data_IF_227975664435
#
_entry.id   IF_227975664435
#
_cell.length_a   1.000
_cell.length_b   1.000
_cell.length_c   1.000
_cell.angle_alpha   90.00
_cell.angle_beta   90.00
_cell.angle_gamma   90.00
#
_symmetry.space_group_name_H-M   'P 1'
#
loop_
_entity.id
_entity.type
_entity.pdbx_description
1 polymer ?
#
# COMPACT_ATOMS: atom_id res chain seq x y z
N UNK A 1 49.72 8.09 -42.74
CA UNK A 1 48.17 8.27 -42.89
C UNK A 1 47.85 6.86 -42.52
N UNK A 2 47.25 7.18 -40.90
CA UNK A 2 46.85 6.41 -40.18
C UNK A 2 45.67 6.74 -39.62
N UNK A 3 44.42 5.16 -40.10
CA UNK A 3 43.87 5.32 -39.78
C UNK A 3 43.23 5.07 -38.11
N UNK A 4 42.04 6.15 -37.47
CA UNK A 4 42.01 5.76 -36.08
C UNK A 4 40.78 5.39 -36.34
N UNK A 5 40.87 3.91 -35.89
CA UNK A 5 39.29 2.55 -35.64
C UNK A 5 38.21 3.69 -34.90
N UNK A 6 37.29 4.05 -35.28
CA UNK A 6 35.88 4.31 -34.44
C UNK A 6 35.51 2.53 -33.67
N UNK A 7 35.41 2.17 -32.47
CA UNK A 7 34.71 1.47 -31.56
C UNK A 7 33.61 1.04 -32.15
N UNK A 8 33.04 -0.34 -32.47
CA UNK A 8 31.62 -0.26 -32.60
C UNK A 8 30.65 -0.63 -31.71
N UNK A 9 29.90 -0.12 -31.36
CA UNK A 9 28.88 0.09 -30.09
C UNK A 9 28.25 -0.80 -30.66
N UNK A 10 28.05 -2.15 -30.51
CA UNK A 10 27.06 -3.26 -30.41
C UNK A 10 25.74 -2.88 -29.68
N UNK A 11 24.79 -2.36 -30.02
CA UNK A 11 23.90 -2.28 -29.09
C UNK A 11 22.98 -3.33 -28.55
N UNK A 12 23.01 -3.86 -28.14
CA UNK A 12 21.88 -5.43 -27.94
C UNK A 12 20.75 -5.18 -27.29
N UNK A 13 20.14 -4.67 -28.66
CA UNK A 13 19.23 -4.56 -28.66
C UNK A 13 17.38 -6.12 -28.61
N UNK A 14 17.95 -6.51 -27.31
CA UNK A 14 16.74 -7.54 -26.97
C UNK A 14 15.92 -7.05 -26.07
N UNK A 15 15.40 -5.81 -26.50
CA UNK A 15 13.96 -5.50 -26.36
C UNK A 15 12.85 -6.22 -26.83
N UNK A 16 12.23 -7.76 -25.62
CA UNK A 16 11.43 -8.71 -26.29
C UNK A 16 10.15 -7.39 -26.15
N UNK A 17 9.45 -7.86 -27.18
CA UNK A 17 7.60 -6.71 -27.24
C UNK A 17 6.54 -7.12 -26.16
N UNK A 18 6.95 -8.06 -25.11
CA UNK A 18 6.14 -8.37 -23.94
C UNK A 18 6.75 -7.35 -22.72
N UNK A 19 8.28 -7.03 -23.14
CA UNK A 19 8.03 -6.35 -21.28
C UNK A 19 7.84 -4.81 -21.86
N UNK A 20 7.83 -4.00 -23.02
CA UNK A 20 7.52 -2.58 -23.82
C UNK A 20 5.97 -2.73 -23.29
N UNK A 21 5.01 -3.69 -23.55
CA UNK A 21 3.73 -3.76 -23.32
C UNK A 21 3.58 -3.58 -22.14
N UNK A 22 4.00 -4.86 -21.07
CA UNK A 22 3.69 -4.78 -19.71
C UNK A 22 4.23 -3.67 -18.72
N UNK A 23 5.60 -2.92 -19.89
CA UNK A 23 5.30 -1.22 -19.24
C UNK A 23 4.40 -0.10 -19.31
N UNK A 24 4.22 -0.49 -20.70
CA UNK A 24 3.31 0.42 -21.23
C UNK A 24 1.24 0.07 -20.33
N UNK A 25 1.24 -0.93 -20.37
CA UNK A 25 -0.18 -1.48 -19.41
C UNK A 25 0.06 -1.27 -18.07
N UNK A 26 1.69 -1.15 -17.40
CA UNK A 26 1.58 -0.60 -16.10
C UNK A 26 1.75 0.95 -15.80
N UNK A 27 1.72 1.23 -16.73
CA UNK A 27 1.60 3.14 -17.41
C UNK A 27 0.00 3.38 -17.85
N UNK A 28 -0.55 2.34 -18.23
CA UNK A 28 -1.94 2.66 -18.60
C UNK A 28 -2.70 2.69 -17.17
N UNK A 29 -1.88 1.48 -16.02
CA UNK A 29 -3.14 1.41 -14.93
C UNK A 29 -3.09 3.09 -14.14
N UNK A 30 -1.50 2.87 -14.12
CA UNK A 30 -1.02 4.22 -13.22
C UNK A 30 -2.08 5.47 -13.38
N UNK A 31 -1.89 5.35 -15.09
CA UNK A 31 -2.73 6.82 -15.48
C UNK A 31 -3.76 6.71 -15.38
N UNK A 32 -4.74 5.89 -15.29
CA UNK A 32 -6.10 5.62 -14.92
C UNK A 32 -6.80 6.01 -13.16
N UNK A 33 -5.79 5.23 -12.77
CA UNK A 33 -5.85 5.25 -11.02
C UNK A 33 -5.76 7.33 -10.74
N UNK A 34 -4.85 7.71 -11.77
CA UNK A 34 -4.68 9.00 -11.39
C UNK A 34 -5.86 9.93 -11.83
N UNK A 35 -6.24 9.69 -13.32
CA UNK A 35 -7.39 10.07 -13.53
C UNK A 35 -8.76 9.84 -12.89
N UNK A 36 -8.80 8.62 -12.44
CA UNK A 36 -9.70 8.62 -11.61
C UNK A 36 -10.32 9.17 -9.94
N UNK A 37 -9.11 9.21 -9.09
CA UNK A 37 -8.22 10.45 -8.81
C UNK A 37 -9.02 11.62 -9.15
N UNK A 38 -8.75 12.01 -10.14
CA UNK A 38 -8.51 13.78 -10.59
C UNK A 38 -10.21 13.88 -10.64
N UNK A 39 -10.93 13.20 -10.94
CA UNK A 39 -12.66 13.29 -10.75
C UNK A 39 -13.54 13.35 -10.18
N UNK A 40 -13.19 12.65 -9.13
CA UNK A 40 -13.94 12.67 -8.07
C UNK A 40 -13.81 13.53 -7.06
N UNK A 41 -14.78 14.63 -7.14
CA UNK A 41 -14.88 15.52 -6.31
C UNK A 41 -15.52 15.45 -4.64
N UNK A 42 -15.78 14.04 -4.41
CA UNK A 42 -16.44 13.45 -3.06
C UNK A 42 -15.06 12.61 -3.04
N UNK A 43 -14.04 13.43 -1.97
CA UNK A 43 -13.02 12.53 -1.17
C UNK A 43 -12.81 11.41 -0.75
N UNK A 44 -14.72 11.19 0.01
CA UNK A 44 -14.68 10.01 0.89
C UNK A 44 -14.62 8.83 0.04
N UNK A 45 -15.38 8.88 -1.53
CA UNK A 45 -15.51 7.97 -2.67
C UNK A 45 -14.31 7.65 -3.08
N UNK A 46 -13.73 8.60 -3.61
CA UNK A 46 -12.56 8.67 -4.18
C UNK A 46 -11.38 7.32 -3.00
N UNK A 47 -11.54 7.72 -1.95
CA UNK A 47 -10.86 6.85 -1.18
C UNK A 47 -11.66 5.48 -1.04
N UNK A 48 -12.28 5.60 -0.86
CA UNK A 48 -13.12 3.88 -1.20
C UNK A 48 -13.04 3.19 -2.58
N UNK A 49 -13.23 4.20 -3.81
CA UNK A 49 -12.77 3.00 -5.01
C UNK A 49 -11.13 2.79 -4.65
N UNK A 50 -10.39 3.48 -4.40
CA UNK A 50 -8.60 3.14 -4.16
C UNK A 50 -8.89 2.20 -3.48
N UNK A 51 -9.35 2.08 -2.31
CA UNK A 51 -8.92 0.92 -1.24
C UNK A 51 -9.20 -0.41 -1.18
N UNK A 52 -10.51 -0.40 -2.55
CA UNK A 52 -11.42 -1.65 -3.19
C UNK A 52 -10.79 -1.54 -3.93
N UNK A 53 -10.01 -0.99 -4.76
CA UNK A 53 -8.51 -1.18 -5.71
C UNK A 53 -7.96 -2.19 -5.79
N UNK A 54 -6.99 -1.56 -4.14
CA UNK A 54 -6.13 -2.39 -3.53
C UNK A 54 -6.58 -3.43 -2.91
N UNK A 55 -7.35 -3.85 -2.08
CA UNK A 55 -8.27 -5.29 -1.74
C UNK A 55 -8.09 -6.26 -2.81
N UNK A 56 -8.33 -6.13 -4.17
CA UNK A 56 -8.67 -6.88 -5.23
C UNK A 56 -6.72 -6.71 -5.75
N UNK A 57 -6.19 -5.84 -5.94
CA UNK A 57 -4.74 -6.28 -6.54
C UNK A 57 -4.17 -7.14 -5.30
N UNK A 58 -3.89 -6.61 -4.20
CA UNK A 58 -3.40 -7.67 -2.95
C UNK A 58 -3.69 -8.82 -2.77
N UNK A 59 -5.08 -8.82 -3.29
CA UNK A 59 -5.43 -10.55 -2.41
C UNK A 59 -5.83 -10.31 -1.22
N UNK A 60 -5.99 -9.11 -0.65
CA UNK A 60 -6.06 -8.83 1.04
C UNK A 60 -7.64 -9.22 1.04
N UNK A 61 -7.76 -9.33 2.90
CA UNK A 61 -9.37 -9.34 3.08
C UNK A 61 -9.78 -8.67 3.33
N UNK A 62 -8.58 -7.33 3.73
CA UNK A 62 -9.37 -6.05 4.56
C UNK A 62 -7.79 -5.01 3.81
N UNK A 63 -8.73 -4.29 3.47
CA UNK A 63 -8.01 -3.10 3.09
C UNK A 63 -8.82 -1.61 3.62
N UNK A 64 -7.74 -0.95 4.44
CA UNK A 64 -8.30 0.48 4.87
C UNK A 64 -7.46 1.59 5.27
N UNK A 65 -7.84 2.61 4.89
CA UNK A 65 -7.23 3.71 5.28
C UNK A 65 -7.53 4.47 6.34
N UNK A 66 -6.08 4.93 7.03
CA UNK A 66 -6.25 5.69 8.13
C UNK A 66 -5.95 7.20 8.09
N UNK A 67 -5.99 8.23 8.72
CA UNK A 67 -5.95 9.45 8.31
C UNK A 67 -5.50 10.04 9.67
N UNK A 68 -4.24 10.72 9.65
CA UNK A 68 -3.87 11.23 11.18
C UNK A 68 -4.97 12.47 11.04
N UNK A 69 -5.29 13.16 12.31
CA UNK A 69 -5.70 14.37 12.54
C UNK A 69 -4.94 15.34 12.13
N UNK A 70 -5.09 16.42 11.48
CA UNK A 70 -4.27 17.49 11.21
C UNK A 70 -3.65 18.65 12.17
N UNK A 71 -4.89 18.57 13.45
CA UNK A 71 -4.97 19.43 14.17
C UNK A 71 -4.20 18.91 15.22
N UNK A 72 -3.66 17.49 15.55
CA UNK A 72 -3.43 16.89 16.86
C UNK A 72 -2.23 16.24 16.22
N UNK A 73 -2.33 15.84 15.15
CA UNK A 73 -1.21 14.94 14.65
C UNK A 73 -0.85 13.57 14.93
N UNK A 74 -1.91 13.28 16.02
CA UNK A 74 -1.67 12.28 16.89
C UNK A 74 -3.08 11.05 16.78
N UNK A 75 -3.66 11.56 16.68
CA UNK A 75 -5.21 10.84 16.19
C UNK A 75 -5.37 10.17 14.80
N UNK A 76 -4.72 8.70 14.90
CA UNK A 76 -4.92 8.25 13.73
C UNK A 76 -6.85 7.64 13.38
N UNK A 77 -7.80 7.58 12.73
CA UNK A 77 -9.19 7.67 12.30
C UNK A 77 -8.96 6.91 11.18
N UNK A 78 -9.76 5.73 11.46
CA UNK A 78 -9.68 5.19 9.72
C UNK A 78 -11.12 5.45 9.62
N UNK A 79 -11.33 6.03 7.95
CA UNK A 79 -11.67 6.98 7.38
C UNK A 79 -12.90 5.70 6.16
N UNK A 80 -11.69 4.77 5.58
CA UNK A 80 -12.38 3.91 4.77
C UNK A 80 -11.60 2.74 5.19
N UNK A 81 -12.76 1.38 5.19
CA UNK A 81 -12.37 -0.10 5.65
C UNK A 81 -13.19 -0.61 4.56
N UNK A 82 -12.70 -1.57 3.68
CA UNK A 82 -13.37 -2.60 2.66
C UNK A 82 -12.57 -3.60 2.98
N UNK A 83 -13.42 -4.49 2.69
CA UNK A 83 -13.37 -6.47 2.67
C UNK A 83 -14.15 -7.12 1.98
N UNK A 84 -13.34 -8.13 1.90
CA UNK A 84 -14.08 -9.71 1.17
C UNK A 84 -14.38 -10.48 2.15
N UNK A 85 -15.93 -10.87 2.44
CA UNK A 85 -16.33 -11.74 3.08
C UNK A 85 -17.34 -11.39 4.05
N UNK A 86 -17.74 -12.17 5.07
CA UNK A 86 -17.97 -11.67 6.47
C UNK A 86 -17.41 -11.16 7.52
N UNK A 87 -17.98 -10.42 8.04
CA UNK A 87 -17.53 -9.26 9.25
C UNK A 87 -16.60 -9.84 10.35
N UNK A 88 -15.30 -9.91 9.57
CA UNK A 88 -13.97 -10.34 10.53
C UNK A 88 -14.08 -9.28 11.02
N UNK A 89 -14.26 -10.11 12.64
CA UNK A 89 -14.24 -9.44 13.64
C UNK A 89 -12.56 -9.14 14.41
N UNK A 90 -12.21 -8.31 13.67
CA UNK A 90 -10.52 -7.84 13.92
C UNK A 90 -10.86 -7.37 15.18
N UNK A 91 -9.95 -7.09 15.98
CA UNK A 91 -8.91 -6.46 17.40
C UNK A 91 -9.26 -4.91 16.55
N UNK A 92 -10.51 -4.20 16.58
CA UNK A 92 -10.64 -2.48 16.05
C UNK A 92 -9.59 -1.66 16.41
N UNK A 93 -8.31 -2.15 17.66
CA UNK A 93 -7.73 -1.39 17.81
C UNK A 93 -6.16 -1.71 16.97
N UNK A 94 -6.04 -3.03 16.22
CA UNK A 94 -5.33 -3.52 15.91
C UNK A 94 -4.36 -2.40 14.47
N UNK A 95 -5.37 -2.39 13.06
CA UNK A 95 -5.11 -1.04 12.56
C UNK A 95 -4.20 0.29 13.39
N UNK A 96 -4.88 0.58 14.67
CA UNK A 96 -4.21 1.97 15.16
C UNK A 96 -2.71 1.55 15.62
N UNK A 97 -2.77 0.41 16.11
CA UNK A 97 -1.72 -0.37 16.99
C UNK A 97 -0.55 -0.23 15.79
N UNK A 98 -0.81 -0.96 14.43
CA UNK A 98 -0.09 -0.59 13.32
C UNK A 98 0.57 0.27 13.06
N UNK A 99 -0.77 1.16 12.22
CA UNK A 99 0.08 2.70 12.24
C UNK A 99 0.59 3.44 12.75
N UNK A 100 0.35 3.23 13.92
CA UNK A 100 1.07 3.76 15.39
C UNK A 100 2.48 3.93 15.50
N UNK A 101 2.89 1.97 15.18
CA UNK A 101 4.01 1.52 14.80
C UNK A 101 4.91 2.31 13.29
N UNK A 102 4.28 2.32 12.16
CA UNK A 102 5.15 2.87 11.58
C UNK A 102 5.27 3.74 11.39
N UNK A 103 4.63 4.96 11.86
CA UNK A 103 4.74 6.45 12.90
C UNK A 103 5.59 6.77 13.24
N UNK A 104 5.59 5.92 14.34
CA UNK A 104 7.08 5.98 15.14
C UNK A 104 8.42 5.70 14.43
N UNK A 105 8.37 4.60 13.75
CA UNK A 105 9.85 4.35 13.04
C UNK A 105 10.07 4.63 11.84
N UNK A 106 8.72 5.53 10.85
CA UNK A 106 9.06 5.79 9.59
C UNK A 106 9.43 4.98 8.80
N UNK A 107 8.95 3.61 8.71
CA UNK A 107 9.54 2.84 7.87
C UNK A 107 8.62 1.55 7.43
N UNK A 108 8.10 1.30 6.37
CA UNK A 108 7.04 0.45 6.13
C UNK A 108 6.90 -1.01 6.68
N UNK A 109 5.69 -0.91 7.25
CA UNK A 109 5.66 -2.55 7.73
C UNK A 109 4.96 -3.59 6.76
N UNK A 110 5.56 -4.74 6.96
CA UNK A 110 5.01 -5.80 5.99
C UNK A 110 5.58 -6.64 7.13
N UNK A 111 4.59 -7.80 7.50
CA UNK A 111 4.61 -9.50 8.73
C UNK A 111 3.92 -10.17 7.38
N UNK A 112 4.64 -11.33 7.48
CA UNK A 112 3.88 -12.48 7.12
C UNK A 112 3.38 -13.46 7.92
N UNK A 113 3.43 -12.67 8.93
CA UNK A 113 2.86 -13.84 10.24
C UNK A 113 2.74 -13.22 11.46
N UNK A 114 1.63 -11.99 12.11
CA UNK A 114 2.15 -10.93 12.70
C UNK A 114 2.16 -11.42 13.95
N UNK A 115 1.52 -12.70 14.43
CA UNK A 115 1.13 -13.57 15.36
C UNK A 115 2.81 -13.98 16.46
N UNK A 116 3.53 -14.29 14.99
CA UNK A 116 5.04 -14.69 15.49
C UNK A 116 5.95 -13.37 15.45
N UNK A 117 5.72 -12.05 14.83
CA UNK A 117 6.45 -10.95 14.80
C UNK A 117 6.82 -10.40 15.89
N UNK A 118 8.22 -10.69 15.92
CA UNK A 118 9.15 -10.09 17.24
C UNK A 118 9.26 -8.96 17.43
N UNK A 119 8.58 -8.05 16.43
CA UNK A 119 8.71 -6.75 16.76
C UNK A 119 7.21 -6.35 17.39
N UNK A 120 6.50 -7.38 18.13
CA UNK A 120 5.51 -7.08 19.20
C UNK A 120 5.45 -7.88 20.18
N UNK A 121 4.88 -7.64 21.17
CA UNK A 121 4.70 -8.44 22.12
C UNK A 121 3.79 -9.78 22.06
N UNK A 122 3.98 -10.72 22.91
CA UNK A 122 2.80 -12.26 22.82
C UNK A 122 1.36 -11.34 23.04
N UNK A 123 0.45 -12.39 21.90
CA UNK A 123 -0.92 -11.89 21.90
C UNK A 123 -1.25 -10.09 21.72
N UNK A 124 -0.37 -9.58 20.86
CA UNK A 124 -0.53 -8.53 20.04
C UNK A 124 -1.74 -8.56 19.16
N UNK A 125 -1.67 -9.44 18.82
CA UNK A 125 -3.83 -9.55 17.84
C UNK A 125 -4.37 -10.91 18.84
N UNK A 126 -5.49 -10.72 18.81
CA UNK A 126 -6.78 -11.51 18.98
C UNK A 126 -7.41 -12.65 17.85
N UNK A 127 -7.92 -13.98 18.70
CA UNK A 127 -8.60 -15.24 17.73
C UNK A 127 -9.08 -14.60 17.12
N UNK A 128 -9.51 -15.33 15.74
CA UNK A 128 -9.78 -14.79 14.51
C UNK A 128 -8.35 -13.64 13.55
N UNK A 129 -7.95 -14.49 13.57
CA UNK A 129 -6.04 -13.89 13.72
C UNK A 129 -5.82 -13.37 12.18
N UNK A 130 -5.92 -12.03 11.82
CA UNK A 130 -4.97 -11.56 10.77
C UNK A 130 -3.29 -12.21 10.40
N UNK A 131 -3.09 -12.84 9.67
CA UNK A 131 -2.13 -13.70 9.28
C UNK A 131 -1.13 -12.93 9.38
N UNK A 132 -1.04 -12.29 7.66
CA UNK A 132 -0.29 -11.15 7.28
C UNK A 132 -0.41 -9.57 7.19
N UNK A 133 -0.12 -8.38 7.51
CA UNK A 133 -0.40 -7.16 7.39
C UNK A 133 0.95 -6.75 6.53
N UNK A 134 0.55 -5.66 5.53
CA UNK A 134 1.27 -4.57 5.21
C UNK A 134 0.26 -3.36 5.64
N UNK A 135 1.58 -2.64 6.25
CA UNK A 135 1.07 -1.14 6.85
C UNK A 135 2.09 0.12 5.97
N UNK A 136 2.04 1.22 5.43
CA UNK A 136 2.33 1.72 4.73
C UNK A 136 2.19 3.59 5.12
N UNK A 137 3.11 4.61 4.79
CA UNK A 137 2.88 5.66 5.69
C UNK A 137 2.33 6.21 4.44
N UNK A 138 0.84 7.33 3.75
CA UNK A 138 0.77 8.11 2.77
C UNK A 138 1.37 9.58 3.60
N UNK A 139 2.34 9.65 2.20
CA UNK A 139 2.98 11.20 2.86
C UNK A 139 2.58 12.19 1.59
N UNK A 140 2.54 13.43 1.81
CA UNK A 140 2.36 14.82 1.17
C UNK A 140 3.37 15.58 1.74
N UNK A 141 4.15 16.31 1.13
CA UNK A 141 5.03 17.48 1.88
C UNK A 141 5.93 17.05 2.71
N UNK A 142 6.06 15.82 2.52
CA UNK A 142 7.35 15.27 3.48
C UNK A 142 6.45 14.92 4.58
N UNK A 143 5.53 15.31 4.98
CA UNK A 143 4.71 14.68 6.30
C UNK A 143 4.19 13.84 5.64
N UNK A 144 3.67 12.51 7.00
CA UNK A 144 2.59 11.81 6.79
C UNK A 144 1.05 12.18 7.46
N UNK A 145 0.58 11.96 6.55
CA UNK A 145 -1.03 12.51 6.01
C UNK A 145 -2.16 11.41 6.72
N UNK A 146 -1.63 10.05 6.50
CA UNK A 146 -2.34 9.05 6.81
C UNK A 146 -1.29 7.78 6.32
N UNK A 147 -2.24 6.35 6.72
CA UNK A 147 -1.70 5.09 6.41
C UNK A 147 -2.60 4.54 5.62
N UNK A 148 -1.98 3.46 4.97
CA UNK A 148 -2.28 2.34 4.05
C UNK A 148 -2.29 1.53 4.88
N UNK A 149 -3.52 0.42 5.05
CA UNK A 149 -3.42 -1.07 6.00
C UNK A 149 -3.90 -2.03 5.11
N UNK A 150 -3.41 -2.92 5.09
CA UNK A 150 -4.00 -4.82 4.47
C UNK A 150 -3.34 -5.64 4.80
N UNK A 151 -5.01 -6.14 5.41
CA UNK A 151 -4.63 -7.50 6.11
C UNK A 151 -5.00 -8.47 5.29
N UNK A 152 -4.60 -9.63 6.12
CA UNK A 152 -4.65 -10.99 5.18
C UNK A 152 -5.38 -12.20 6.66
N UNK A 153 -6.28 -12.71 6.69
CA UNK A 153 -6.73 -13.61 7.72
C UNK A 153 -6.11 -15.04 7.30
N UNK A 154 -6.86 -15.94 8.31
CA UNK A 154 -5.91 -17.58 8.13
C UNK A 154 -6.96 -18.17 7.35
#
# INVERSE_FOLDING_TARGET
>A
MTCIQKPDIELDNRDTPGTLRAQLQQQEILLDMAFLLGQQQDFPEMLRIVTGKMLGLFRADVAALLMINPLTQETVKTIVRESTGDDHSADAALPEKIAGWVGKHQQPFLSRDITCDRRFRKNFCKTGAVRSVLCVALICDGMATGYLLLLKYQ
#
